data_IF_767459262392
#
_entry.id   IF_767459262392
#
_cell.length_a   1.000
_cell.length_b   1.000
_cell.length_c   1.000
_cell.angle_alpha   90.00
_cell.angle_beta   90.00
_cell.angle_gamma   90.00
#
_symmetry.space_group_name_H-M   'P 1'
#
loop_
_entity.id
_entity.type
_entity.pdbx_description
1 polymer ?
#
# COMPACT_ATOMS: atom_id res chain seq x y z
N UNK A 1 13.38 -3.99 -11.02
CA UNK A 1 11.71 -4.96 -11.50
C UNK A 1 11.07 -4.15 -12.46
N UNK A 2 10.67 -3.29 -11.91
CA UNK A 2 9.65 -2.26 -13.33
C UNK A 2 10.43 -2.28 -14.72
N UNK A 3 11.96 -1.77 -15.32
CA UNK A 3 12.19 -1.65 -16.09
C UNK A 3 12.35 -3.34 -16.48
N UNK A 4 12.82 -4.48 -16.38
CA UNK A 4 12.29 -5.88 -16.57
C UNK A 4 11.11 -5.81 -17.09
N UNK A 5 9.81 -5.45 -16.30
CA UNK A 5 8.84 -5.88 -16.50
C UNK A 5 8.40 -4.83 -17.78
N UNK A 6 9.03 -3.94 -18.07
CA UNK A 6 8.59 -3.22 -19.08
C UNK A 6 9.25 -3.98 -20.50
N UNK A 7 10.46 -4.17 -20.54
CA UNK A 7 11.39 -4.76 -21.54
C UNK A 7 10.86 -6.02 -22.27
N UNK A 8 9.12 -6.51 -21.29
CA UNK A 8 9.00 -7.92 -21.51
C UNK A 8 7.96 -7.24 -21.98
N UNK A 9 6.91 -5.95 -21.97
CA UNK A 9 5.75 -5.77 -22.81
C UNK A 9 6.56 -5.37 -24.12
N UNK A 10 4.70 -5.76 -24.96
CA UNK A 10 4.64 -5.00 -26.18
C UNK A 10 4.53 -3.56 -25.69
N UNK A 11 5.29 -2.62 -26.99
CA UNK A 11 4.28 -1.34 -26.94
C UNK A 11 2.88 -1.35 -27.24
N UNK A 12 2.34 -0.11 -26.18
CA UNK A 12 1.02 -0.01 -25.34
C UNK A 12 0.58 -1.35 -24.86
N UNK A 13 1.27 -2.28 -24.31
CA UNK A 13 0.83 -3.57 -23.38
C UNK A 13 0.40 -2.34 -22.35
N UNK A 14 -0.59 -3.66 -20.96
CA UNK A 14 -0.88 -3.07 -20.11
C UNK A 14 -0.10 -3.73 -18.73
N UNK A 15 0.41 -2.79 -17.66
CA UNK A 15 0.61 -3.57 -16.41
C UNK A 15 -0.67 -3.06 -15.32
N UNK A 16 -1.01 -4.54 -14.47
CA UNK A 16 -1.64 -4.20 -13.76
C UNK A 16 -1.33 -4.76 -12.42
N UNK A 17 -1.11 -3.98 -11.33
CA UNK A 17 -0.84 -4.98 -10.07
C UNK A 17 -1.11 -4.01 -8.82
N UNK A 18 -0.72 -4.93 -7.80
CA UNK A 18 -1.30 -4.18 -6.31
C UNK A 18 0.18 -4.03 -5.38
N UNK A 19 -0.02 -3.58 -4.16
CA UNK A 19 0.75 -3.37 -3.12
C UNK A 19 0.13 -3.38 -1.93
N UNK A 20 0.72 -3.57 -0.57
CA UNK A 20 0.67 -2.77 0.75
C UNK A 20 0.67 -1.65 0.03
N UNK A 21 -0.25 -0.47 0.68
CA UNK A 21 -0.24 1.00 0.47
C UNK A 21 0.97 1.64 1.44
N UNK A 22 1.04 2.52 1.05
CA UNK A 22 2.62 3.22 1.96
C UNK A 22 2.18 3.56 3.32
N UNK A 23 0.56 3.88 3.54
CA UNK A 23 0.07 4.27 4.75
C UNK A 23 0.10 3.02 6.09
N UNK A 24 -0.05 1.77 4.88
CA UNK A 24 0.68 0.18 5.92
C UNK A 24 2.12 -0.13 6.30
N UNK A 25 2.91 0.51 5.49
CA UNK A 25 4.47 -0.14 5.51
C UNK A 25 4.86 1.07 6.44
N UNK A 26 3.98 2.53 6.45
CA UNK A 26 4.36 3.39 7.15
C UNK A 26 4.27 2.75 8.87
N UNK A 27 5.22 2.19 9.38
CA UNK A 27 4.88 1.53 10.57
C UNK A 27 5.84 0.86 11.03
N UNK A 28 6.41 0.35 11.98
CA UNK A 28 7.89 -0.01 12.50
C UNK A 28 7.95 -1.21 13.45
N UNK A 29 6.29 -1.79 13.96
CA UNK A 29 6.07 -3.15 14.91
C UNK A 29 6.57 -2.17 16.18
N UNK A 30 6.53 -0.98 16.52
CA UNK A 30 7.04 -1.09 18.14
C UNK A 30 5.22 -0.53 19.06
N UNK A 31 4.63 -0.22 18.26
CA UNK A 31 3.34 0.04 18.55
C UNK A 31 2.39 -0.14 17.86
N UNK A 32 0.74 -0.05 18.33
CA UNK A 32 -0.82 -0.76 17.74
C UNK A 32 -0.16 0.17 16.58
N UNK A 33 -1.15 -0.48 15.46
CA UNK A 33 -1.49 0.06 14.13
C UNK A 33 -2.22 1.17 14.12
N UNK A 34 -3.09 1.04 15.32
CA UNK A 34 -4.85 2.50 15.54
C UNK A 34 -4.19 2.79 17.12
N UNK A 35 -5.08 3.40 17.31
CA UNK A 35 -4.85 4.36 18.25
C UNK A 35 -6.34 3.83 19.00
N UNK A 36 -6.67 3.48 19.99
CA UNK A 36 -7.54 2.67 20.45
C UNK A 36 -8.47 3.40 21.78
N UNK A 37 -9.66 3.45 22.23
CA UNK A 37 -10.46 3.56 23.07
C UNK A 37 -10.10 2.31 23.99
N UNK A 38 -10.52 2.61 25.42
CA UNK A 38 -10.69 1.46 26.81
C UNK A 38 -11.17 0.30 26.34
N UNK A 39 -12.01 0.64 25.18
CA UNK A 39 -13.16 -0.73 24.84
C UNK A 39 -12.52 -1.23 23.56
N UNK A 40 -11.63 -0.33 23.22
CA UNK A 40 -10.72 -1.38 21.63
C UNK A 40 -11.14 -0.88 20.48
N UNK A 41 -12.11 0.17 20.55
CA UNK A 41 -12.21 0.77 19.61
C UNK A 41 -11.35 1.50 18.64
N UNK A 42 -11.04 1.59 17.22
CA UNK A 42 -10.42 2.46 16.74
C UNK A 42 -10.46 3.74 16.33
N UNK A 43 -9.81 4.74 16.99
CA UNK A 43 -10.06 6.02 16.52
C UNK A 43 -9.19 6.54 15.49
N UNK A 44 -8.17 6.14 15.43
CA UNK A 44 -7.61 6.33 14.28
C UNK A 44 -6.38 5.83 13.80
N UNK A 45 -5.67 5.66 12.36
CA UNK A 45 -4.71 4.60 11.96
C UNK A 45 -3.32 6.05 12.56
N UNK A 46 -1.82 4.95 13.39
CA UNK A 46 -0.88 5.12 13.09
C UNK A 46 -0.41 5.46 12.59
N UNK A 47 0.75 6.07 12.25
CA UNK A 47 2.15 6.05 11.21
C UNK A 47 3.31 6.69 11.53
N UNK A 48 4.24 6.22 10.96
CA UNK A 48 6.00 6.73 11.41
C UNK A 48 6.87 6.95 10.56
N UNK A 49 7.56 7.81 10.28
CA UNK A 49 9.09 8.29 9.87
C UNK A 49 8.06 7.92 8.21
N UNK A 50 6.69 8.29 7.44
CA UNK A 50 6.30 8.21 6.48
C UNK A 50 7.42 8.48 5.47
N UNK A 51 8.19 9.58 5.67
CA UNK A 51 8.74 10.22 4.63
C UNK A 51 10.44 9.30 4.54
N UNK A 52 10.52 8.48 5.67
CA UNK A 52 11.69 7.73 5.30
C UNK A 52 11.57 6.42 4.80
N UNK A 53 12.16 6.71 4.20
CA UNK A 53 12.35 5.21 2.97
C UNK A 53 13.29 4.52 3.39
N UNK A 54 12.94 2.56 3.00
CA UNK A 54 13.81 1.60 3.63
C UNK A 54 13.10 0.89 3.97
N UNK A 55 13.78 -0.54 4.68
CA UNK A 55 13.52 -1.65 4.89
C UNK A 55 12.85 -1.53 6.60
N UNK A 56 11.75 -2.16 6.37
CA UNK A 56 10.76 -2.03 7.54
C UNK A 56 10.65 -3.59 7.95
N UNK A 57 11.40 -3.93 9.62
CA UNK A 57 10.85 -4.90 10.10
C UNK A 57 9.78 -5.43 10.94
N UNK A 58 8.49 -5.92 10.32
CA UNK A 58 7.43 -6.40 11.20
C UNK A 58 7.28 -7.71 11.99
N UNK A 59 6.63 -8.19 12.12
CA UNK A 59 5.70 -9.58 12.87
C UNK A 59 4.35 -9.60 12.33
N UNK A 60 4.52 -10.43 11.10
CA UNK A 60 2.67 -10.10 10.30
C UNK A 60 3.07 -11.92 10.72
N UNK A 61 2.31 -12.53 9.46
CA UNK A 61 2.45 -14.22 9.58
C UNK A 61 3.78 -14.51 9.94
N UNK A 62 4.66 -14.16 9.91
CA UNK A 62 6.05 -15.04 9.71
C UNK A 62 6.84 -13.84 10.94
N UNK A 63 7.98 -14.04 11.75
CA UNK A 63 8.15 -13.13 12.85
C UNK A 63 9.48 -12.34 12.11
N UNK A 64 9.60 -11.41 12.15
CA UNK A 64 10.57 -10.87 11.44
C UNK A 64 10.65 -10.49 9.71
N UNK A 65 9.60 -10.56 9.31
CA UNK A 65 8.87 -10.25 8.29
C UNK A 65 9.16 -8.54 7.52
N UNK A 66 10.32 -8.93 7.10
CA UNK A 66 10.70 -7.34 6.07
C UNK A 66 10.33 -7.39 5.43
N UNK A 67 9.60 -5.73 4.84
CA UNK A 67 9.18 -5.10 4.22
C UNK A 67 9.77 -3.51 3.48
N UNK A 68 10.32 -2.91 2.40
CA UNK A 68 10.62 -2.03 2.06
C UNK A 68 9.24 -0.94 2.04
N UNK A 69 8.96 -0.03 2.90
CA UNK A 69 8.79 1.40 2.73
C UNK A 69 8.67 2.50 1.46
N UNK A 70 7.98 2.85 0.72
CA UNK A 70 8.39 4.12 -0.33
C UNK A 70 7.26 4.68 -0.07
N UNK A 71 7.05 5.99 0.12
CA UNK A 71 6.44 7.18 -0.53
C UNK A 71 5.70 6.73 -1.49
N UNK A 72 3.99 7.21 -1.10
CA UNK A 72 3.64 7.16 -3.01
C UNK A 72 3.86 7.75 -4.28
N UNK A 73 4.63 9.14 -3.77
CA UNK A 73 5.64 9.70 -4.76
C UNK A 73 6.16 8.91 -5.89
N UNK A 74 7.04 8.45 -4.26
CA UNK A 74 8.12 7.86 -5.06
C UNK A 74 7.92 6.34 -5.93
N UNK A 75 6.69 5.69 -5.61
CA UNK A 75 5.89 4.57 -6.37
C UNK A 75 5.55 5.02 -7.78
N UNK A 76 4.77 6.65 -7.62
CA UNK A 76 4.20 6.75 -8.89
C UNK A 76 5.30 6.98 -10.18
N UNK A 77 6.56 7.71 -9.18
CA UNK A 77 7.47 8.31 -10.24
C UNK A 77 8.32 7.40 -10.75
N UNK A 78 8.77 6.46 -9.91
CA UNK A 78 9.23 4.87 -10.44
C UNK A 78 8.46 4.18 -11.78
N UNK A 79 7.25 4.30 -12.02
CA UNK A 79 6.55 3.73 -12.93
C UNK A 79 6.61 4.82 -14.08
N UNK A 80 6.44 5.99 -13.79
CA UNK A 80 6.72 6.94 -15.29
C UNK A 80 8.10 6.89 -15.32
N UNK A 81 9.38 6.78 -14.79
CA UNK A 81 10.64 6.99 -15.27
C UNK A 81 11.07 5.35 -15.50
N UNK A 82 10.08 4.03 -15.27
CA UNK A 82 10.36 2.91 -16.07
C UNK A 82 9.87 3.04 -17.66
N UNK A 83 9.26 4.35 -17.85
CA UNK A 83 8.63 4.28 -19.24
C UNK A 83 7.24 3.99 -19.41
N UNK A 84 6.30 4.06 -17.86
CA UNK A 84 5.17 3.66 -18.53
C UNK A 84 4.51 4.79 -18.27
N UNK A 85 2.98 4.80 -18.50
CA UNK A 85 2.14 5.90 -18.54
C UNK A 85 1.00 5.62 -17.60
N UNK A 86 0.68 6.13 -16.15
CA UNK A 86 0.20 5.38 -15.66
C UNK A 86 -1.26 6.20 -15.87
N UNK A 87 -2.25 4.89 -16.21
CA UNK A 87 -3.24 5.17 -16.77
C UNK A 87 -4.63 5.66 -15.61
N UNK A 88 -4.36 4.67 -14.15
CA UNK A 88 -5.37 4.82 -13.58
C UNK A 88 -4.77 4.29 -11.88
N UNK A 89 -5.02 4.90 -10.76
CA UNK A 89 -4.41 4.62 -9.64
C UNK A 89 -5.40 4.44 -8.58
N UNK A 90 -5.75 3.44 -8.09
CA UNK A 90 -6.94 3.19 -6.65
C UNK A 90 -6.15 2.57 -5.85
N UNK A 91 -7.16 3.44 -4.46
CA UNK A 91 -6.89 2.86 -2.77
C UNK A 91 -7.99 1.67 -2.79
N UNK A 92 -7.62 1.06 -2.10
CA UNK A 92 -8.62 -0.09 -1.70
C UNK A 92 -9.62 0.80 -1.13
N UNK A 93 -10.92 0.06 -1.64
CA UNK A 93 -11.84 0.61 -0.58
C UNK A 93 -12.76 -0.39 -0.27
N UNK A 94 -13.40 -0.39 1.18
CA UNK A 94 -14.24 -1.50 1.30
C UNK A 94 -15.68 -0.73 1.57
N UNK A 95 -16.94 -1.57 1.70
CA UNK A 95 -18.22 -0.76 2.11
C UNK A 95 -18.40 -0.48 3.46
N UNK A 96 -19.35 0.30 3.67
CA UNK A 96 -19.87 0.39 5.15
C UNK A 96 -20.31 -0.57 5.83
N UNK A 97 -21.16 -1.52 4.88
CA UNK A 97 -21.60 -2.67 5.39
C UNK A 97 -20.79 -3.93 5.44
N UNK A 98 -19.71 -4.28 4.52
CA UNK A 98 -18.84 -5.22 4.69
C UNK A 98 -17.97 -4.78 6.40
N UNK A 99 -17.78 -3.26 6.26
CA UNK A 99 -17.42 -2.78 8.15
C UNK A 99 -17.83 -3.14 8.81
N UNK A 100 -19.40 -2.78 9.20
CA UNK A 100 -20.01 -3.00 10.36
C UNK A 100 -20.83 -4.69 10.16
N UNK A 101 -20.33 -5.89 9.12
CA UNK A 101 -20.64 -6.78 9.50
C UNK A 101 -19.30 -7.81 9.75
N UNK A 102 -18.25 -6.85 9.61
CA UNK A 102 -16.96 -7.57 9.78
C UNK A 102 -15.87 -6.14 10.72
N UNK A 103 -16.31 -6.72 11.28
CA UNK A 103 -15.31 -4.91 12.15
C UNK A 103 -13.81 -5.84 12.50
N UNK A 104 -13.84 -6.55 12.81
CA UNK A 104 -12.61 -7.01 12.77
C UNK A 104 -11.61 -7.71 11.71
N UNK A 105 -11.95 -7.68 10.78
CA UNK A 105 -10.95 -7.50 9.60
C UNK A 105 -10.99 -6.26 8.57
N UNK A 106 -12.24 -5.88 8.65
CA UNK A 106 -12.71 -4.39 7.81
C UNK A 106 -12.68 -3.51 8.85
N UNK A 107 -12.32 -3.06 9.85
CA UNK A 107 -12.87 -1.74 10.77
C UNK A 107 -12.06 -1.16 10.63
N UNK A 108 -10.58 -1.39 10.55
CA UNK A 108 -9.65 -0.44 10.43
C UNK A 108 -9.26 0.23 8.77
N UNK A 109 -9.68 0.01 7.84
CA UNK A 109 -10.36 0.10 6.60
C UNK A 109 -11.24 1.80 6.12
N UNK A 110 -11.53 2.28 7.49
CA UNK A 110 -12.24 3.66 7.26
C UNK A 110 -10.88 4.59 7.62
N UNK A 111 -9.94 3.96 8.46
CA UNK A 111 -8.88 4.87 8.51
C UNK A 111 -8.06 5.15 7.85
N UNK A 112 -7.56 3.92 6.84
CA UNK A 112 -6.14 4.08 5.97
C UNK A 112 -6.82 2.70 4.83
N UNK A 113 -6.41 3.05 3.64
CA UNK A 113 -6.22 1.59 2.56
C UNK A 113 -5.59 0.64 2.91
N UNK A 114 -5.20 -0.07 2.51
CA UNK A 114 -4.64 -1.53 2.69
C UNK A 114 -3.36 -1.55 1.61
N UNK A 115 -4.43 -1.55 0.45
CA UNK A 115 -3.18 -1.67 -0.44
C UNK A 115 -3.63 -0.75 -1.59
N UNK A 116 -2.70 -0.40 -2.39
CA UNK A 116 -2.84 0.18 -3.73
C UNK A 116 -2.39 0.16 -5.23
N UNK A 117 -3.30 0.14 -6.34
CA UNK A 117 -3.34 -0.49 -7.31
C UNK A 117 -2.96 0.15 -8.03
N UNK A 118 -2.02 0.00 -9.60
CA UNK A 118 -1.81 0.57 -10.11
C UNK A 118 -2.13 0.01 -11.56
N UNK A 119 -2.75 0.76 -12.78
CA UNK A 119 -2.71 0.30 -13.85
C UNK A 119 -2.36 1.44 -14.46
N UNK A 120 -1.06 0.56 -15.41
CA UNK A 120 0.03 1.33 -16.44
C UNK A 120 0.07 0.86 -17.81
N UNK A 121 0.19 1.75 -19.28
CA UNK A 121 0.35 1.22 -20.08
C UNK A 121 2.15 1.58 -20.74
N UNK A 122 2.85 0.61 -21.46
CA UNK A 122 4.45 1.01 -21.89
C UNK A 122 3.69 2.13 -22.91
N UNK A 123 4.75 3.10 -23.31
CA UNK A 123 4.88 4.37 -24.03
C UNK A 123 5.58 3.62 -25.16
N UNK A 124 5.17 4.22 -26.49
CA UNK A 124 5.78 3.78 -27.31
C UNK A 124 4.91 2.58 -28.39
#
# INVERSE_FOLDING_TARGET
MMAKIHRRLEPGGELVFSMSHPLVTAWDGMYDRYTRTETGERLYANLRNYCVEGPRKVDWVVEGYECYHRTVSTLINAIIRAGFTLEECREARVSDEMRQQHPDLFGGTAHRPEFIFFRCKKRG
#
